data_IF_728902819027
#
_entry.id   IF_728902819027
#
_cell.length_a   1.000
_cell.length_b   1.000
_cell.length_c   1.000
_cell.angle_alpha   90.00
_cell.angle_beta   90.00
_cell.angle_gamma   90.00
#
_symmetry.space_group_name_H-M   'P 1'
#
loop_
_entity.id
_entity.type
_entity.pdbx_description
1 polymer ?
#
# COMPACT_ATOMS: atom_id res chain seq x y z
N UNK A 1 -11.08 4.31 12.99
CA UNK A 1 -10.15 3.22 12.17
C UNK A 1 -10.58 3.86 10.28
N UNK A 2 -9.74 3.73 9.25
CA UNK A 2 -10.18 4.28 7.92
C UNK A 2 -10.46 3.08 7.39
N UNK A 3 -11.44 3.59 6.46
CA UNK A 3 -11.63 2.21 5.05
C UNK A 3 -10.99 1.86 4.56
N UNK A 4 -10.15 3.00 3.86
CA UNK A 4 -9.51 2.62 2.29
C UNK A 4 -7.95 3.83 2.80
N UNK A 5 -7.11 3.40 2.56
CA UNK A 5 -5.62 4.25 2.28
C UNK A 5 -4.89 4.20 0.98
N UNK A 6 -4.76 5.17 0.18
CA UNK A 6 -4.22 5.16 -1.20
C UNK A 6 -2.60 5.62 -0.68
N UNK A 7 -1.97 4.85 -1.36
CA UNK A 7 -0.47 4.76 -1.14
C UNK A 7 0.11 5.05 -2.61
N UNK A 8 0.42 5.95 -3.42
CA UNK A 8 1.41 6.59 -4.64
C UNK A 8 2.85 6.25 -4.36
N UNK A 9 3.76 5.90 -5.19
CA UNK A 9 4.76 5.17 -5.26
C UNK A 9 5.02 3.54 -4.40
N UNK A 10 4.12 3.20 -4.79
CA UNK A 10 4.11 1.95 -3.64
C UNK A 10 5.31 1.00 -4.30
N UNK A 11 6.01 0.84 -5.41
CA UNK A 11 6.99 0.26 -5.86
C UNK A 11 8.42 0.48 -5.16
N UNK A 12 8.45 1.91 -4.64
CA UNK A 12 9.54 2.61 -3.99
C UNK A 12 9.39 2.38 -2.21
N UNK A 13 10.96 2.38 -2.06
CA UNK A 13 11.33 2.36 -1.09
C UNK A 13 10.14 2.90 0.59
N UNK A 14 9.96 3.87 0.63
CA UNK A 14 8.72 4.63 1.19
C UNK A 14 7.27 3.54 1.14
N UNK A 15 7.27 3.29 -0.19
CA UNK A 15 5.89 3.13 -0.77
C UNK A 15 5.76 1.33 0.15
N UNK A 16 6.94 0.68 -0.10
CA UNK A 16 7.35 -0.65 0.15
C UNK A 16 6.78 -0.71 1.74
N UNK A 17 7.63 0.45 2.52
CA UNK A 17 8.07 0.80 4.05
C UNK A 17 6.14 0.68 4.37
N UNK A 18 5.31 1.78 3.68
CA UNK A 18 4.34 2.39 4.09
C UNK A 18 3.14 0.87 3.79
N UNK A 19 3.28 0.10 2.87
CA UNK A 19 2.77 -1.29 2.58
C UNK A 19 2.84 -2.16 3.72
N UNK A 20 3.52 -2.24 4.62
CA UNK A 20 3.94 -3.34 5.32
C UNK A 20 3.54 -3.13 6.55
N UNK A 21 3.91 -1.38 7.03
CA UNK A 21 3.40 -0.98 8.41
C UNK A 21 2.12 -0.33 8.55
N UNK A 22 1.72 0.35 7.40
CA UNK A 22 0.87 1.13 7.92
C UNK A 22 -0.83 0.36 7.55
N UNK A 23 -0.62 -1.02 7.75
CA UNK A 23 -1.96 -2.29 7.45
C UNK A 23 -3.05 -2.20 8.94
N UNK A 24 -2.54 -1.45 9.77
CA UNK A 24 -3.26 -1.32 11.37
C UNK A 24 -3.88 -0.10 11.02
N UNK A 25 -3.68 1.03 10.03
CA UNK A 25 -4.61 2.44 10.12
C UNK A 25 -6.14 1.87 8.85
N UNK A 26 -5.59 1.12 8.40
CA UNK A 26 -7.10 1.31 6.95
C UNK A 26 -7.32 -0.37 6.76
N UNK A 27 -8.80 -0.88 6.52
CA UNK A 27 -9.26 -1.66 6.13
C UNK A 27 -8.57 -2.45 5.24
N UNK A 28 -8.34 -1.53 4.09
CA UNK A 28 -8.08 -1.38 2.90
C UNK A 28 -6.94 -0.66 2.49
N UNK A 29 -5.60 -1.27 1.94
CA UNK A 29 -4.59 -0.30 1.35
C UNK A 29 -5.12 -0.34 -0.39
N UNK A 30 -4.85 0.71 -0.81
CA UNK A 30 -4.72 0.70 -2.70
C UNK A 30 -3.66 0.75 -2.22
N UNK A 31 -2.94 0.46 -3.73
CA UNK A 31 -1.32 0.86 -4.27
C UNK A 31 -1.41 1.56 -5.64
N UNK A 32 -0.51 2.67 -5.89
CA UNK A 32 0.03 2.81 -6.98
C UNK A 32 0.99 3.05 -7.42
N UNK A 33 1.46 2.82 -8.33
CA UNK A 33 3.02 3.18 -8.82
C UNK A 33 2.98 3.20 -10.78
N UNK A 34 3.57 3.98 -10.85
CA UNK A 34 3.88 4.04 -12.47
C UNK A 34 4.67 2.87 -12.80
N UNK A 35 5.53 2.21 -11.78
CA UNK A 35 6.16 1.12 -11.91
C UNK A 35 5.42 -0.54 -11.91
N UNK A 36 5.97 -1.77 -11.94
CA UNK A 36 4.97 -2.54 -11.71
C UNK A 36 5.23 -3.03 -10.01
N UNK A 37 3.85 -3.11 -9.28
CA UNK A 37 3.52 -3.16 -8.03
C UNK A 37 4.20 -4.99 -7.51
N UNK A 38 4.71 -5.83 -8.29
CA UNK A 38 4.62 -6.98 -8.00
C UNK A 38 3.27 -7.53 -7.30
N UNK A 39 3.41 -8.79 -6.51
CA UNK A 39 1.99 -8.76 -5.98
C UNK A 39 1.63 -8.32 -5.11
N UNK A 40 0.00 -8.47 -5.03
CA UNK A 40 -0.77 -7.65 -4.02
C UNK A 40 -0.34 -8.67 -2.48
N UNK A 41 -0.58 -8.14 -1.62
CA UNK A 41 -0.80 -8.73 -0.34
C UNK A 41 -2.66 -8.81 -0.22
N UNK A 42 -2.91 -9.78 1.05
CA UNK A 42 -4.04 -10.10 1.18
C UNK A 42 -5.50 -8.94 1.39
N UNK A 43 -4.44 -7.71 2.41
CA UNK A 43 -5.18 -6.55 2.36
C UNK A 43 -4.41 -5.52 1.72
N UNK A 44 -4.23 -5.44 0.58
CA UNK A 44 -4.13 -4.64 -0.85
C UNK A 44 -5.24 -4.98 -1.97
#
# INVERSE_FOLDING_TARGET
MMKRLLITGAAGGLGAMCRERLTHLAETIVVSDRDGLGEAAAHE
#
